data_IF_341396468159
#
_entry.id   IF_341396468159
#
_cell.length_a   1.000
_cell.length_b   1.000
_cell.length_c   1.000
_cell.angle_alpha   90.00
_cell.angle_beta   90.00
_cell.angle_gamma   90.00
#
_symmetry.space_group_name_H-M   'P 1'
#
loop_
_entity.id
_entity.type
_entity.pdbx_description
1 polymer ?
#
# COMPACT_ATOMS: atom_id res chain seq x y z
N UNK A 1 -27.97 11.16 -4.02
CA UNK A 1 -27.40 10.45 -4.77
C UNK A 1 -26.91 9.16 -3.80
N UNK A 2 -27.31 7.64 -3.81
CA UNK A 2 -27.50 6.76 -2.57
C UNK A 2 -25.62 6.42 -2.59
N UNK A 3 -25.01 6.28 -1.55
CA UNK A 3 -23.99 5.23 -1.70
C UNK A 3 -24.45 4.18 -1.39
N UNK A 4 -24.32 3.17 -2.26
CA UNK A 4 -24.32 1.99 -2.34
C UNK A 4 -22.98 1.15 -1.58
N UNK A 5 -23.21 0.31 0.04
CA UNK A 5 -22.52 0.41 0.83
C UNK A 5 -21.85 -0.79 0.48
N UNK A 6 -20.38 -1.04 -0.45
CA UNK A 6 -20.28 -2.63 -1.23
C UNK A 6 -19.22 -3.05 -0.22
N UNK A 7 -19.80 -4.02 0.55
CA UNK A 7 -19.01 -5.45 0.88
C UNK A 7 -18.56 -6.01 0.22
N UNK A 8 -16.62 -6.44 0.84
CA UNK A 8 -15.69 -7.27 -0.12
C UNK A 8 -15.61 -7.95 0.89
N UNK A 9 -15.87 -9.53 0.42
CA UNK A 9 -15.33 -10.49 1.09
C UNK A 9 -14.90 -11.73 0.20
N UNK A 10 -13.70 -12.23 0.42
CA UNK A 10 -12.84 -13.11 -0.31
C UNK A 10 -13.57 -14.62 0.33
N UNK A 11 -14.28 -15.40 -0.99
CA UNK A 11 -14.37 -16.49 -0.25
C UNK A 11 -13.44 -17.74 -1.03
N UNK A 12 -13.91 -19.41 -0.11
CA UNK A 12 -12.58 -20.47 -0.40
C UNK A 12 -13.72 -21.23 -1.14
N UNK A 13 -13.14 -21.62 -2.39
CA UNK A 13 -14.06 -23.15 -3.04
C UNK A 13 -13.09 -24.18 -3.22
N UNK A 14 -13.73 -25.09 -2.03
CA UNK A 14 -13.21 -26.75 -2.18
C UNK A 14 -12.84 -27.30 -3.60
N UNK A 15 -12.51 -27.85 -4.23
CA UNK A 15 -13.05 -28.47 -5.62
C UNK A 15 -12.74 -29.88 -4.83
N UNK A 16 -13.20 -30.97 -4.71
CA UNK A 16 -13.50 -32.72 -4.34
C UNK A 16 -13.99 -32.55 -5.40
N UNK A 17 -13.20 -33.47 -6.58
CA UNK A 17 -13.56 -34.12 -7.60
C UNK A 17 -13.96 -36.02 -6.65
N UNK A 18 -14.57 -36.37 -7.28
CA UNK A 18 -15.51 -37.50 -6.86
C UNK A 18 -14.53 -39.02 -7.87
N UNK A 19 -13.49 -39.48 -7.98
CA UNK A 19 -12.89 -40.41 -8.78
C UNK A 19 -13.60 -42.21 -8.38
N UNK A 20 -14.06 -42.68 -9.31
CA UNK A 20 -14.39 -44.16 -9.01
C UNK A 20 -13.97 -45.17 -8.64
N UNK A 21 -13.97 -46.25 -8.29
CA UNK A 21 -13.19 -47.35 -7.60
C UNK A 21 -13.59 -47.94 -8.51
N UNK A 22 -12.24 -49.23 -8.54
CA UNK A 22 -11.97 -49.93 -9.68
C UNK A 22 -10.89 -50.88 -8.72
N UNK A 23 -10.68 -51.93 -8.27
CA UNK A 23 -9.64 -52.69 -7.21
C UNK A 23 -8.96 -53.29 -8.17
N UNK A 24 -8.17 -53.66 -7.84
CA UNK A 24 -6.74 -54.43 -7.64
C UNK A 24 -5.95 -54.48 -6.81
N UNK A 25 -5.50 -55.69 -6.06
CA UNK A 25 -4.70 -56.01 -4.64
C UNK A 25 -3.18 -56.58 -5.42
N UNK A 26 -2.20 -55.64 -4.95
CA UNK A 26 -0.60 -56.21 -4.73
C UNK A 26 -0.03 -55.41 -3.75
N UNK A 27 0.90 -56.32 -3.15
CA UNK A 27 1.06 -55.30 -1.83
C UNK A 27 2.71 -54.18 -2.04
N UNK A 28 2.97 -53.42 -1.33
CA UNK A 28 3.91 -52.17 -1.23
C UNK A 28 5.21 -52.46 -1.18
N UNK A 29 6.20 -51.29 -1.95
CA UNK A 29 7.41 -50.95 -0.96
C UNK A 29 6.83 -50.22 -0.23
N UNK A 30 7.03 -49.45 0.71
CA UNK A 30 6.76 -48.25 2.09
C UNK A 30 7.71 -47.56 0.95
N UNK A 31 6.85 -46.50 0.24
CA UNK A 31 7.56 -45.16 -0.38
C UNK A 31 6.81 -44.37 1.29
N UNK A 32 8.18 -43.42 1.70
CA UNK A 32 7.95 -42.25 2.52
C UNK A 32 7.02 -41.48 1.91
N UNK A 33 6.02 -41.13 2.77
CA UNK A 33 4.81 -40.59 2.36
C UNK A 33 4.97 -39.26 1.62
N UNK A 34 5.27 -38.99 0.51
CA UNK A 34 4.84 -37.19 -0.25
C UNK A 34 3.59 -36.45 0.92
N UNK A 35 4.12 -35.98 1.91
CA UNK A 35 2.93 -35.24 2.09
C UNK A 35 2.24 -34.54 1.18
N UNK A 36 1.65 -34.77 0.64
CA UNK A 36 0.74 -33.96 -0.37
C UNK A 36 0.04 -32.23 0.16
N UNK A 37 1.28 -31.49 0.07
CA UNK A 37 1.01 -30.14 0.51
C UNK A 37 0.12 -30.00 -0.11
N UNK A 38 -1.08 -29.79 0.51
CA UNK A 38 -2.08 -29.08 -0.82
C UNK A 38 -1.92 -27.68 -1.33
N UNK A 39 -2.58 -27.92 -2.47
CA UNK A 39 -2.04 -26.71 -3.32
C UNK A 39 -2.33 -25.45 -2.45
N UNK A 40 -1.87 -24.26 -3.08
CA UNK A 40 -2.58 -22.94 -1.96
C UNK A 40 -3.95 -22.56 -2.62
N UNK A 41 -4.71 -22.40 -2.01
CA UNK A 41 -6.22 -21.98 -2.05
C UNK A 41 -5.98 -20.93 -2.25
N UNK A 42 -6.53 -20.50 -4.55
CA UNK A 42 -6.50 -19.24 -4.53
C UNK A 42 -7.60 -18.65 -4.30
N UNK A 43 -7.76 -17.69 -3.95
CA UNK A 43 -8.74 -16.60 -3.37
C UNK A 43 -9.43 -15.47 -4.58
N UNK A 44 -10.01 -15.61 -4.98
CA UNK A 44 -10.71 -14.91 -6.09
C UNK A 44 -11.79 -13.59 -5.33
N UNK A 45 -11.12 -12.51 -6.17
CA UNK A 45 -11.37 -11.37 -5.81
C UNK A 45 -13.44 -11.22 -6.07
N UNK A 46 -14.23 -11.27 -4.92
CA UNK A 46 -15.26 -10.98 -5.07
C UNK A 46 -16.51 -9.77 -4.62
N UNK A 47 -17.29 -9.27 -5.08
CA UNK A 47 -17.69 -8.32 -4.98
C UNK A 47 -19.54 -8.25 -4.77
N UNK A 48 -20.05 -8.27 -3.91
CA UNK A 48 -21.57 -8.53 -3.19
C UNK A 48 -22.15 -7.44 -3.62
N UNK A 49 -22.99 -7.22 -4.92
CA UNK A 49 -23.73 -6.63 -5.51
C UNK A 49 -25.42 -6.80 -6.15
N UNK A 50 -26.40 -5.89 -6.03
CA UNK A 50 -27.61 -6.43 -6.32
C UNK A 50 -28.04 -7.96 -5.75
N UNK A 51 -27.86 -7.73 -4.42
CA UNK A 51 -28.17 -9.24 -3.73
C UNK A 51 -27.25 -10.65 -3.89
N UNK A 52 -26.03 -10.24 -4.88
CA UNK A 52 -25.19 -11.60 -5.29
C UNK A 52 -23.70 -11.43 -5.16
N UNK A 53 -22.96 -12.70 -4.78
CA UNK A 53 -21.52 -12.72 -5.11
C UNK A 53 -21.49 -12.25 -6.77
N UNK A 54 -20.47 -11.68 -7.23
CA UNK A 54 -19.84 -11.87 -8.30
C UNK A 54 -18.44 -11.45 -8.22
N UNK A 55 -17.84 -12.32 -9.33
CA UNK A 55 -16.43 -12.29 -9.54
C UNK A 55 -15.92 -11.05 -9.97
N UNK A 56 -14.73 -10.54 -9.68
CA UNK A 56 -14.76 -8.59 -10.32
C UNK A 56 -13.21 -9.09 -9.54
N UNK A 57 -12.53 -8.24 -10.69
CA UNK A 57 -10.89 -7.61 -10.37
C UNK A 57 -10.79 -6.90 -9.22
N UNK A 58 -9.57 -6.85 -8.91
CA UNK A 58 -9.32 -6.10 -8.10
C UNK A 58 -9.05 -4.52 -8.83
N UNK A 59 -9.58 -3.78 -8.64
CA UNK A 59 -9.67 -2.45 -9.15
C UNK A 59 -8.19 -1.83 -8.45
N UNK A 60 -7.70 -1.40 -9.66
CA UNK A 60 -6.76 -0.02 -9.10
C UNK A 60 -6.87 0.36 -7.55
N UNK A 61 -5.75 1.12 -6.86
CA UNK A 61 -5.77 1.81 -5.97
C UNK A 61 -6.15 3.38 -6.32
N UNK A 62 -6.97 3.76 -5.33
CA UNK A 62 -7.58 5.17 -5.31
C UNK A 62 -6.16 6.33 -5.86
N UNK A 63 -6.20 7.03 -6.26
CA UNK A 63 -4.98 8.30 -6.53
C UNK A 63 -5.24 9.37 -6.78
N UNK A 64 -4.61 10.62 -5.56
CA UNK A 64 -4.98 11.82 -5.62
C UNK A 64 -3.83 12.83 -6.08
N UNK A 65 -4.28 13.40 -6.57
CA UNK A 65 -2.88 14.59 -6.61
C UNK A 65 -2.91 15.91 -5.83
N UNK A 66 -2.08 15.91 -5.22
CA UNK A 66 -1.64 16.39 -4.04
C UNK A 66 -0.07 16.89 -4.40
N UNK A 67 0.59 18.04 -3.79
CA UNK A 67 0.81 19.56 -3.78
C UNK A 67 1.49 19.50 -2.32
N UNK A 68 2.89 18.67 -2.57
CA UNK A 68 3.72 18.24 -1.02
C UNK A 68 4.59 19.93 -0.29
N UNK A 69 4.65 20.26 0.60
CA UNK A 69 5.53 21.52 0.99
C UNK A 69 6.33 21.10 2.06
N UNK A 70 7.62 21.53 2.55
CA UNK A 70 7.87 20.92 3.97
C UNK A 70 7.72 22.09 4.64
N UNK A 71 6.88 21.64 5.86
CA UNK A 71 6.90 22.55 6.83
C UNK A 71 7.82 22.56 7.83
N UNK A 72 8.87 23.80 7.54
CA UNK A 72 10.51 23.91 7.58
C UNK A 72 10.31 25.18 8.99
N UNK A 73 10.45 25.53 10.09
CA UNK A 73 10.49 26.91 10.37
C UNK A 73 11.87 27.69 9.67
N UNK A 74 11.37 29.02 9.53
CA UNK A 74 12.09 29.71 8.82
C UNK A 74 13.35 29.89 9.35
N UNK A 75 13.78 29.97 10.51
CA UNK A 75 15.15 30.06 11.26
C UNK A 75 15.82 28.69 10.58
N UNK A 76 15.55 27.70 10.35
CA UNK A 76 16.42 26.59 9.85
C UNK A 76 17.12 26.64 8.27
N UNK A 77 17.20 28.18 7.88
CA UNK A 77 17.06 28.08 6.43
C UNK A 77 18.54 28.85 6.28
N UNK A 78 18.89 28.83 7.38
CA UNK A 78 20.45 29.72 7.00
C UNK A 78 21.54 28.88 6.99
N UNK A 79 22.34 28.67 5.62
CA UNK A 79 23.52 28.76 5.49
C UNK A 79 24.13 27.87 4.31
N UNK A 80 22.98 27.18 3.75
CA UNK A 80 23.92 26.45 2.63
C UNK A 80 22.89 26.51 1.24
N UNK A 81 23.13 27.18 -0.07
CA UNK A 81 22.93 27.08 -1.08
C UNK A 81 21.46 28.18 -1.54
N UNK A 82 21.77 28.98 -2.24
CA UNK A 82 19.82 29.23 -3.46
C UNK A 82 19.55 28.09 -4.16
N UNK A 83 18.74 27.55 -3.03
CA UNK A 83 17.84 26.13 -2.81
C UNK A 83 16.82 27.15 -3.51
N UNK A 84 16.52 26.85 -4.86
CA UNK A 84 15.02 27.27 -5.35
C UNK A 84 14.10 26.41 -4.00
N UNK A 85 13.41 27.48 -3.22
CA UNK A 85 12.41 26.94 -2.58
C UNK A 85 11.58 25.73 -3.40
N UNK A 86 11.03 24.79 -3.04
CA UNK A 86 10.09 23.77 -3.83
C UNK A 86 9.10 24.04 -2.72
N UNK A 87 8.37 25.27 -3.47
CA UNK A 87 7.22 25.74 -3.57
C UNK A 87 6.18 24.99 -3.30
N UNK A 88 6.27 23.65 -3.57
CA UNK A 88 5.88 22.16 -3.05
C UNK A 88 5.92 21.39 -4.46
N UNK A 89 5.85 20.14 -4.12
CA UNK A 89 6.26 19.41 -5.49
C UNK A 89 4.81 18.81 -5.46
N UNK A 90 4.10 18.34 -6.74
CA UNK A 90 3.08 17.85 -7.08
C UNK A 90 2.97 16.51 -7.89
N UNK A 91 2.57 15.38 -6.90
CA UNK A 91 2.41 14.21 -7.30
C UNK A 91 1.38 13.32 -7.27
N UNK A 92 1.02 12.13 -7.45
CA UNK A 92 -0.08 11.32 -7.50
C UNK A 92 0.14 10.24 -6.88
N UNK A 93 -0.59 10.82 -5.53
CA UNK A 93 -0.16 9.60 -4.48
C UNK A 93 -1.37 8.71 -4.44
N UNK A 94 -0.93 7.63 -3.46
CA UNK A 94 -2.29 6.67 -3.69
C UNK A 94 -2.86 6.67 -2.09
N UNK A 95 -4.21 6.73 -2.28
CA UNK A 95 -5.04 6.84 -0.99
C UNK A 95 -4.68 5.67 -0.59
N UNK A 96 -4.17 5.37 0.81
CA UNK A 96 -4.41 4.06 1.50
C UNK A 96 -4.76 4.22 2.69
N UNK A 97 -6.20 3.77 2.99
CA UNK A 97 -7.14 3.91 4.48
C UNK A 97 -6.33 2.78 5.30
N UNK A 98 -5.81 1.59 4.82
CA UNK A 98 -5.31 0.54 5.30
C UNK A 98 -3.92 1.19 6.35
N UNK A 99 -3.22 2.00 5.40
CA UNK A 99 -1.75 2.48 6.09
C UNK A 99 -2.15 3.12 7.42
N UNK A 100 -1.25 2.78 8.06
CA UNK A 100 -0.95 3.55 9.51
C UNK A 100 0.20 4.47 9.29
N UNK A 101 0.68 5.02 8.44
CA UNK A 101 1.89 5.94 8.13
C UNK A 101 1.64 6.66 6.64
N UNK A 102 2.17 7.79 6.20
CA UNK A 102 2.31 8.27 4.85
C UNK A 102 3.58 8.00 4.65
N UNK A 103 3.58 6.85 3.55
CA UNK A 103 5.02 6.83 3.06
C UNK A 103 5.21 7.42 1.76
N UNK A 104 6.63 7.59 1.04
CA UNK A 104 7.00 7.96 -0.23
C UNK A 104 8.66 7.63 -0.54
N UNK A 105 8.98 7.60 -1.51
CA UNK A 105 10.09 6.70 -2.01
C UNK A 105 11.19 8.24 -2.16
N UNK A 106 12.25 7.65 -1.73
CA UNK A 106 13.34 8.51 -1.68
C UNK A 106 13.45 8.91 -2.97
N UNK A 107 13.84 8.35 -3.90
CA UNK A 107 13.99 8.59 -5.53
C UNK A 107 13.23 9.47 -5.52
N UNK A 108 11.80 9.34 -5.82
CA UNK A 108 11.34 10.33 -6.32
C UNK A 108 11.27 11.52 -5.19
N UNK A 109 11.18 11.76 -3.76
CA UNK A 109 11.76 12.76 -2.60
C UNK A 109 12.78 13.91 -3.71
N UNK A 110 13.50 12.86 -3.91
CA UNK A 110 15.52 13.50 -4.41
C UNK A 110 14.96 14.45 -5.75
N UNK A 111 14.22 13.50 -7.01
CA UNK A 111 14.00 13.68 -8.25
C UNK A 111 13.17 14.95 -7.68
N UNK A 112 11.99 15.22 -7.11
CA UNK A 112 11.13 16.66 -6.70
C UNK A 112 11.89 18.03 -5.99
N UNK A 113 13.64 17.79 -5.90
CA UNK A 113 14.54 19.05 -5.14
C UNK A 113 14.30 18.87 -4.11
N UNK A 114 14.23 17.84 -3.00
CA UNK A 114 14.22 17.79 -1.75
C UNK A 114 15.21 17.30 -1.48
N UNK A 115 15.94 17.60 -0.63
CA UNK A 115 17.18 16.59 0.15
C UNK A 115 17.52 15.68 0.91
N UNK A 116 18.18 14.58 1.25
CA UNK A 116 18.47 14.10 2.17
C UNK A 116 18.37 14.81 3.50
N UNK A 117 19.05 15.85 3.76
CA UNK A 117 19.49 16.61 4.63
C UNK A 117 18.42 16.96 5.53
N UNK A 118 17.36 17.05 4.48
CA UNK A 118 15.67 17.61 4.93
C UNK A 118 15.23 16.67 5.77
N UNK A 119 15.49 15.16 5.89
CA UNK A 119 14.96 14.13 7.03
C UNK A 119 15.16 14.35 7.94
N UNK A 120 14.77 14.23 8.98
CA UNK A 120 15.00 13.91 10.56
C UNK A 120 15.25 12.65 10.76
N UNK A 121 15.89 12.09 11.30
CA UNK A 121 16.56 10.49 11.57
C UNK A 121 15.72 10.20 12.34
N UNK A 122 14.62 8.96 12.45
CA UNK A 122 13.49 8.23 13.05
C UNK A 122 13.98 7.05 13.83
N UNK A 123 13.36 6.34 14.65
CA UNK A 123 13.03 5.14 14.59
C UNK A 123 11.91 4.26 14.83
N UNK A 124 11.49 3.51 13.82
CA UNK A 124 9.99 3.19 13.92
C UNK A 124 10.32 1.11 13.86
N UNK A 125 9.48 0.99 14.53
CA UNK A 125 8.69 -0.12 14.48
C UNK A 125 7.70 -0.37 13.44
N UNK A 126 8.35 -0.28 12.06
CA UNK A 126 7.11 -0.12 10.79
C UNK A 126 7.36 -1.89 10.10
N UNK A 127 6.45 -2.34 9.69
CA UNK A 127 6.54 -3.62 9.21
C UNK A 127 5.59 -3.51 7.59
N UNK A 128 5.90 -3.82 6.65
CA UNK A 128 4.70 -4.16 5.44
C UNK A 128 3.59 -5.34 5.88
N UNK A 129 2.86 -5.31 5.00
CA UNK A 129 2.00 -5.82 5.70
C UNK A 129 2.00 -7.73 5.28
N UNK A 130 3.17 -7.86 4.16
CA UNK A 130 3.74 -9.14 4.04
C UNK A 130 4.95 -9.55 4.71
N UNK A 131 5.40 -8.40 5.75
CA UNK A 131 6.05 -8.44 6.50
C UNK A 131 7.54 -8.32 5.72
N UNK A 132 7.68 -8.08 4.82
CA UNK A 132 9.20 -7.44 3.83
C UNK A 132 9.70 -6.06 4.70
N UNK A 133 10.98 -6.30 4.79
CA UNK A 133 11.63 -4.65 5.13
C UNK A 133 11.27 -3.54 4.55
N UNK A 134 11.24 -2.84 5.57
CA UNK A 134 11.32 -1.55 4.63
C UNK A 134 12.01 -0.09 5.09
N UNK A 135 12.90 -0.07 4.78
CA UNK A 135 14.08 0.62 4.75
C UNK A 135 13.89 2.20 5.10
N UNK A 136 13.75 2.49 6.39
CA UNK A 136 13.35 3.88 6.55
C UNK A 136 14.46 4.98 6.58
N UNK A 137 14.84 5.88 5.81
CA UNK A 137 15.75 6.77 5.87
C UNK A 137 15.40 7.63 6.81
N UNK A 138 14.32 8.65 7.19
CA UNK A 138 14.24 9.18 7.88
C UNK A 138 12.98 10.04 7.66
N UNK A 139 12.34 10.79 8.28
CA UNK A 139 10.95 11.47 7.92
C UNK A 139 11.02 13.29 8.33
N UNK A 140 9.86 13.69 7.11
CA UNK A 140 9.90 15.13 7.35
C UNK A 140 8.27 15.83 7.27
N UNK A 141 7.95 16.39 8.02
CA UNK A 141 6.97 17.23 8.00
C UNK A 141 6.64 17.99 7.12
N UNK A 142 5.32 17.69 6.31
CA UNK A 142 4.55 17.71 5.23
C UNK A 142 3.37 19.10 5.22
N UNK A 143 3.22 19.82 4.79
CA UNK A 143 1.77 20.14 4.59
C UNK A 143 1.25 19.65 3.25
N UNK A 144 0.07 19.58 2.77
CA UNK A 144 -0.08 18.98 1.58
C UNK A 144 -2.07 20.22 0.95
N UNK A 145 -1.98 19.97 -0.17
CA UNK A 145 -2.85 20.67 -0.58
C UNK A 145 -3.74 20.11 -1.46
N UNK A 146 -4.45 20.25 -1.91
CA UNK A 146 -5.32 19.62 -3.15
C UNK A 146 -5.97 20.32 -4.15
N UNK A 147 -6.13 20.22 -5.10
CA UNK A 147 -6.32 21.31 -6.25
C UNK A 147 -7.92 20.95 -6.11
N UNK A 148 -8.55 20.93 -5.09
CA UNK A 148 -10.11 20.73 -4.88
C UNK A 148 -10.09 22.57 -5.24
N UNK A 149 -11.90 22.71 -5.38
CA UNK A 149 -12.50 23.72 -5.76
C UNK A 149 -11.80 24.63 -4.39
N UNK A 150 -11.50 24.42 -3.28
CA UNK A 150 -11.42 25.00 -2.15
C UNK A 150 -10.57 25.42 -1.33
N UNK A 151 -8.76 24.83 -1.90
CA UNK A 151 -8.06 25.10 -1.81
C UNK A 151 -7.53 24.55 -0.14
N UNK A 152 -8.41 23.55 0.18
CA UNK A 152 -8.09 23.11 2.00
C UNK A 152 -6.60 22.68 1.90
N UNK A 153 -5.60 23.98 3.07
CA UNK A 153 -4.39 23.33 3.08
C UNK A 153 -4.93 22.47 4.52
N UNK A 154 -4.02 20.92 4.72
CA UNK A 154 -4.47 20.31 5.34
C UNK A 154 -3.19 20.64 6.56
N UNK A 155 -3.22 20.15 7.96
CA UNK A 155 -2.47 20.28 8.63
C UNK A 155 -0.89 19.53 8.15
N UNK A 156 0.10 20.03 9.10
CA UNK A 156 1.47 19.49 8.59
C UNK A 156 1.18 17.75 9.03
N UNK A 157 1.57 16.89 8.52
CA UNK A 157 2.00 15.85 8.51
C UNK A 157 3.02 15.03 8.76
N UNK A 158 3.69 14.03 9.37
CA UNK A 158 4.24 13.08 9.06
C UNK A 158 4.67 12.09 8.12
N UNK A 159 5.87 11.88 6.93
CA UNK A 159 6.49 11.85 6.09
C UNK A 159 7.34 10.65 6.30
N UNK A 160 7.74 9.76 5.73
CA UNK A 160 8.45 8.52 5.80
C UNK A 160 9.08 8.34 4.25
N UNK A 161 10.57 8.34 4.54
CA UNK A 161 11.21 8.37 3.48
C UNK A 161 11.69 6.52 3.93
#
# INVERSE_FOLDING_TARGET
MGSELVSQVSSVQAGARPGRRHGSRRRAPTSHGCVNRPAPIRLEHHIFSKGEWRRARLSDHPRALITISMDMPVGLRDGTSNRGSADGARISAVADTGAQSDLWSLEEFLACGFARDDLRPVSLSLSAANRSPIAIEGAFFARLSTTCSGGRLHPAVPWYM
#
